data_IF_062739012398
#
_entry.id   IF_062739012398
#
_cell.length_a   1.000
_cell.length_b   1.000
_cell.length_c   1.000
_cell.angle_alpha   90.00
_cell.angle_beta   90.00
_cell.angle_gamma   90.00
#
_symmetry.space_group_name_H-M   'P 1'
#
loop_
_entity.id
_entity.type
_entity.pdbx_description
1 polymer ?
#
# COMPACT_ATOMS: atom_id res chain seq x y z
N UNK A 1 -20.59 1.68 -2.08
CA UNK A 1 -20.08 -0.16 -1.45
C UNK A 1 -19.69 0.81 -0.07
N UNK A 2 -20.22 0.22 0.73
CA UNK A 2 -19.25 0.10 2.41
C UNK A 2 -17.59 -0.42 1.97
N UNK A 3 -16.84 0.64 2.03
CA UNK A 3 -15.71 -0.03 2.45
C UNK A 3 -15.35 -1.50 3.22
N UNK A 4 -14.91 -2.42 3.41
CA UNK A 4 -14.70 -2.69 4.32
C UNK A 4 -13.13 -2.32 5.09
N UNK A 5 -12.60 -1.92 4.66
CA UNK A 5 -10.85 -1.15 4.81
C UNK A 5 -11.22 -0.27 6.22
N UNK A 6 -11.07 -0.61 7.33
CA UNK A 6 -11.05 0.20 8.59
C UNK A 6 -9.48 0.78 8.84
N UNK A 7 -9.47 1.66 9.27
CA UNK A 7 -8.06 2.55 9.67
C UNK A 7 -7.46 1.32 10.67
N UNK A 8 -7.97 0.33 11.40
CA UNK A 8 -7.60 -0.72 12.51
C UNK A 8 -7.05 -1.67 11.65
N UNK A 9 -7.57 -2.09 10.02
CA UNK A 9 -6.92 -2.85 9.04
C UNK A 9 -5.69 -3.18 9.27
N UNK A 10 -4.68 -4.34 8.81
CA UNK A 10 -3.80 -4.75 8.88
C UNK A 10 -3.23 -5.31 7.80
N UNK A 11 -2.52 -4.73 6.84
CA UNK A 11 -2.67 -4.71 5.26
C UNK A 11 -0.97 -5.91 5.44
N UNK A 12 -1.59 -6.70 4.74
CA UNK A 12 -0.55 -8.12 4.66
C UNK A 12 -0.52 -8.03 3.44
N UNK A 13 0.94 -8.47 2.72
CA UNK A 13 1.09 -8.62 1.31
C UNK A 13 1.06 -10.36 1.14
N UNK A 14 0.04 -11.23 0.27
CA UNK A 14 0.07 -12.29 0.18
C UNK A 14 1.13 -13.34 -0.49
N UNK A 15 1.27 -14.29 -0.54
CA UNK A 15 2.53 -15.24 -0.81
C UNK A 15 2.16 -15.11 -2.13
N UNK A 16 3.47 -14.66 -2.53
CA UNK A 16 4.00 -14.82 -4.27
C UNK A 16 3.61 -13.29 -4.56
N UNK A 17 3.24 -12.05 -3.56
CA UNK A 17 3.43 -10.76 -4.20
C UNK A 17 4.54 -10.16 -3.23
N UNK A 18 5.16 -9.18 -3.70
CA UNK A 18 6.62 -8.54 -3.10
C UNK A 18 6.96 -7.48 -4.18
N UNK A 19 6.88 -6.52 -3.13
CA UNK A 19 7.69 -5.15 -3.87
C UNK A 19 8.93 -5.32 -3.90
N UNK A 20 9.59 -4.77 -5.30
CA UNK A 20 10.22 -5.09 -6.32
C UNK A 20 11.10 -3.53 -7.20
N UNK A 21 12.35 -3.22 -7.25
CA UNK A 21 13.01 -2.42 -7.63
C UNK A 21 12.99 -2.97 -9.23
N UNK A 22 12.10 -2.32 -10.38
CA UNK A 22 12.46 -2.59 -11.94
C UNK A 22 13.98 -1.97 -12.01
N UNK A 23 15.34 -2.51 -11.89
CA UNK A 23 16.16 -1.38 -12.17
C UNK A 23 16.60 -1.28 -13.70
N UNK A 24 15.96 -1.95 -14.36
CA UNK A 24 15.95 -1.89 -15.94
C UNK A 24 15.04 -0.32 -16.48
N UNK A 25 13.80 -0.34 -15.93
CA UNK A 25 13.14 0.89 -16.37
C UNK A 25 13.30 2.14 -14.94
N UNK A 26 14.07 1.29 -13.81
CA UNK A 26 14.32 2.66 -12.75
C UNK A 26 13.11 2.88 -12.43
N UNK A 27 12.49 2.08 -11.55
CA UNK A 27 10.61 2.36 -11.08
C UNK A 27 10.71 1.11 -10.12
N UNK A 28 9.38 1.15 -9.40
CA UNK A 28 9.30 0.44 -8.55
C UNK A 28 7.83 -0.19 -8.80
N UNK A 29 7.83 -1.81 -8.39
CA UNK A 29 6.80 -2.34 -9.23
C UNK A 29 6.39 -3.30 -8.33
N UNK A 30 5.06 -3.44 -7.98
CA UNK A 30 4.60 -4.83 -7.30
C UNK A 30 4.53 -6.29 -7.73
N UNK A 31 5.32 -7.15 -8.13
CA UNK A 31 5.12 -8.34 -8.42
C UNK A 31 4.45 -9.67 -7.96
N UNK A 32 2.95 -9.59 -8.79
CA UNK A 32 2.01 -11.01 -8.26
C UNK A 32 2.29 -11.77 -9.25
N UNK A 33 1.77 -12.61 -8.69
CA UNK A 33 2.08 -13.74 -9.42
C UNK A 33 1.47 -14.18 -11.03
N UNK A 34 0.58 -13.19 -11.00
CA UNK A 34 0.24 -13.10 -12.67
C UNK A 34 0.12 -11.86 -13.56
N UNK A 35 0.59 -10.78 -12.74
CA UNK A 35 1.07 -9.39 -13.00
C UNK A 35 2.11 -8.55 -12.13
N UNK A 36 2.59 -7.88 -12.64
CA UNK A 36 3.48 -6.95 -12.44
C UNK A 36 2.68 -5.40 -12.67
N UNK A 37 2.92 -4.82 -11.09
CA UNK A 37 2.07 -3.17 -11.39
C UNK A 37 3.19 -2.24 -11.08
N UNK A 38 3.27 -0.94 -11.88
CA UNK A 38 4.09 0.02 -11.52
C UNK A 38 3.44 0.95 -10.35
N UNK A 39 4.00 1.38 -9.52
CA UNK A 39 4.34 2.33 -8.65
C UNK A 39 4.45 3.41 -8.48
N UNK A 40 3.42 4.37 -8.24
CA UNK A 40 3.89 5.86 -8.47
C UNK A 40 4.73 6.03 -7.10
N UNK A 41 5.42 7.68 -6.76
CA UNK A 41 6.09 7.49 -5.37
C UNK A 41 5.22 7.21 -4.50
N UNK A 42 3.87 7.56 -4.70
CA UNK A 42 2.24 7.27 -3.18
C UNK A 42 2.52 5.94 -2.76
N UNK A 43 2.43 5.25 -4.03
CA UNK A 43 1.81 3.84 -4.13
C UNK A 43 3.36 3.16 -3.04
N UNK A 44 4.27 3.48 -3.53
CA UNK A 44 5.35 3.05 -2.97
C UNK A 44 5.80 3.42 -1.75
N UNK A 45 5.32 4.28 -1.12
CA UNK A 45 5.79 4.90 -0.28
C UNK A 45 4.68 3.55 1.50
N UNK A 46 3.68 3.98 0.49
CA UNK A 46 2.60 2.78 1.71
C UNK A 46 3.10 1.64 1.32
N UNK A 47 3.51 1.00 0.14
CA UNK A 47 3.49 -0.18 -0.39
C UNK A 47 5.29 -0.48 0.98
N UNK A 48 6.49 0.24 1.08
CA UNK A 48 7.63 -0.09 1.81
C UNK A 48 7.13 -0.11 3.29
N UNK A 49 6.29 0.51 3.78
CA UNK A 49 5.47 0.76 5.10
C UNK A 49 4.63 -0.85 5.61
N UNK A 50 4.71 -1.65 4.46
CA UNK A 50 3.37 -3.24 4.57
C UNK A 50 4.57 -3.68 5.19
N UNK A 51 4.17 -4.18 6.62
CA UNK A 51 5.01 -5.12 7.34
C UNK A 51 4.10 -6.56 7.56
N UNK A 52 3.11 -6.14 7.72
CA UNK A 52 1.86 -7.30 8.08
C UNK A 52 1.84 -6.97 9.44
N UNK A 53 2.26 -5.89 10.12
CA UNK A 53 2.16 -5.90 11.45
C UNK A 53 1.20 -4.60 12.07
N UNK A 54 1.58 -3.52 11.21
CA UNK A 54 1.61 -1.94 11.22
C UNK A 54 -0.25 -1.95 10.97
N UNK A 55 -1.11 -1.26 11.05
CA UNK A 55 -2.68 -0.88 11.36
C UNK A 55 -2.63 0.11 9.63
N UNK A 56 -3.14 0.43 9.16
CA UNK A 56 -3.48 1.71 8.05
C UNK A 56 -3.37 2.94 8.98
N UNK A 57 -4.19 3.15 10.11
CA UNK A 57 -3.69 4.02 11.09
C UNK A 57 -2.18 4.39 11.48
N UNK A 58 -1.68 3.38 11.95
CA UNK A 58 -0.51 3.19 12.05
C UNK A 58 0.64 3.85 10.76
N UNK A 59 0.37 3.01 9.82
CA UNK A 59 1.33 3.49 8.53
C UNK A 59 0.90 5.13 8.53
N UNK A 60 -0.43 5.41 8.47
CA UNK A 60 -0.58 6.99 8.10
C UNK A 60 -0.12 7.83 8.78
N UNK A 61 -0.05 7.36 10.25
CA UNK A 61 0.60 8.83 11.09
C UNK A 61 2.10 8.95 10.76
N UNK A 62 2.93 7.64 10.29
CA UNK A 62 3.53 7.60 10.23
C UNK A 62 4.49 8.22 8.44
N UNK A 63 3.56 8.29 8.02
CA UNK A 63 3.76 8.70 6.55
C UNK A 63 3.33 10.40 6.84
N UNK A 64 2.10 10.58 7.42
CA UNK A 64 2.21 11.83 7.54
C UNK A 64 3.34 12.94 8.27
N UNK A 65 3.81 12.38 9.59
CA UNK A 65 5.05 12.85 9.58
C UNK A 65 6.22 12.63 8.97
N UNK A 66 6.54 11.80 7.76
CA UNK A 66 7.21 11.69 6.69
C UNK A 66 7.32 12.49 5.73
N UNK A 67 6.35 13.39 5.69
CA UNK A 67 5.89 13.84 4.38
C UNK A 67 5.31 15.17 4.76
N UNK A 68 5.25 15.63 5.80
CA UNK A 68 4.45 16.66 6.59
C UNK A 68 3.49 17.74 6.07
N UNK A 69 2.28 15.93 5.89
CA UNK A 69 1.25 15.94 5.45
C UNK A 69 -0.28 15.40 6.44
N UNK A 70 -1.36 15.83 6.49
CA UNK A 70 -2.50 15.50 7.33
C UNK A 70 -2.51 13.98 7.16
N UNK A 71 -2.85 13.79 8.94
CA UNK A 71 -3.03 12.21 8.53
C UNK A 71 -4.43 11.53 8.32
N UNK A 72 -5.16 12.62 7.73
CA UNK A 72 -6.50 12.03 7.37
C UNK A 72 -6.33 12.15 5.52
N UNK A 73 -5.69 12.63 5.33
CA UNK A 73 -5.32 12.97 3.28
C UNK A 73 -4.35 11.56 3.49
N UNK A 74 -2.99 10.97 4.15
CA UNK A 74 -2.74 10.17 3.85
C UNK A 74 -3.56 9.02 4.18
N UNK A 75 -4.44 8.91 5.40
CA UNK A 75 -4.89 7.82 5.22
C UNK A 75 -6.20 7.39 4.60
N UNK A 76 -6.63 8.30 3.63
CA UNK A 76 -7.74 8.46 2.47
C UNK A 76 -7.34 7.94 1.81
N UNK A 77 -5.38 8.38 1.16
CA UNK A 77 -4.85 7.65 -0.20
C UNK A 77 -4.64 6.15 0.51
N UNK A 78 -3.90 5.31 1.57
CA UNK A 78 -3.93 4.71 1.69
C UNK A 78 -5.09 3.84 1.33
N UNK A 79 -6.05 4.19 2.08
CA UNK A 79 -7.60 3.42 1.94
C UNK A 79 -8.02 3.33 0.39
N UNK A 80 -7.88 4.18 -0.51
CA UNK A 80 -8.31 4.44 -1.87
C UNK A 80 -7.48 3.18 -2.45
N UNK A 81 -6.31 3.49 -2.44
CA UNK A 81 -5.26 2.44 -2.58
C UNK A 81 -5.28 0.97 -2.54
N UNK A 82 -5.92 0.44 -1.09
CA UNK A 82 -5.74 -0.53 -0.27
C UNK A 82 -7.29 -1.17 -1.15
N UNK A 83 -8.46 -0.46 -1.19
CA UNK A 83 -9.12 -1.23 -2.46
C UNK A 83 -8.97 -1.52 -3.94
N UNK A 84 -7.93 -0.78 -4.22
CA UNK A 84 -7.53 -0.81 -5.75
C UNK A 84 -7.06 -2.18 -5.69
N UNK A 85 -6.11 -2.35 -4.78
CA UNK A 85 -5.32 -3.61 -4.66
C UNK A 85 -5.80 -4.66 -4.08
N UNK A 86 -6.71 -4.52 -3.66
CA UNK A 86 -7.89 -5.85 -2.70
C UNK A 86 -8.62 -6.54 -4.05
N UNK A 87 -8.91 -5.25 -4.66
CA UNK A 87 -10.13 -5.77 -6.23
C UNK A 87 -8.72 -6.64 -7.23
N UNK A 88 -7.56 -5.91 -7.05
CA UNK A 88 -6.91 -6.97 -8.07
C UNK A 88 -5.95 -8.69 -7.46
N UNK A 89 -6.33 -8.92 -6.37
CA UNK A 89 -5.78 -9.72 -5.10
C UNK A 89 -4.59 -9.39 -4.85
N UNK A 90 -3.56 -8.27 -5.34
CA UNK A 90 -2.82 -7.59 -5.08
C UNK A 90 -2.44 -8.06 -3.17
N UNK A 91 -2.76 -7.79 -2.20
CA UNK A 91 -3.67 -7.27 -0.61
C UNK A 91 -4.09 -8.27 0.06
N UNK A 92 -4.19 -8.27 1.29
CA UNK A 92 -5.08 -8.81 2.26
C UNK A 92 -4.95 -7.96 2.98
N UNK A 93 -6.62 -8.08 4.06
CA UNK A 93 -6.40 -7.31 5.96
C UNK A 93 -6.63 -8.45 6.86
#
# INVERSE_FOLDING_TARGET
MHSLISPASIPILPRGVRLQHDRARNQWVIQAPERAFVLDSIAHAIFSEIDGQRSIAQIAQHLAQQYDASEEAISHDIIDLMEEMLNLQVITL
#
